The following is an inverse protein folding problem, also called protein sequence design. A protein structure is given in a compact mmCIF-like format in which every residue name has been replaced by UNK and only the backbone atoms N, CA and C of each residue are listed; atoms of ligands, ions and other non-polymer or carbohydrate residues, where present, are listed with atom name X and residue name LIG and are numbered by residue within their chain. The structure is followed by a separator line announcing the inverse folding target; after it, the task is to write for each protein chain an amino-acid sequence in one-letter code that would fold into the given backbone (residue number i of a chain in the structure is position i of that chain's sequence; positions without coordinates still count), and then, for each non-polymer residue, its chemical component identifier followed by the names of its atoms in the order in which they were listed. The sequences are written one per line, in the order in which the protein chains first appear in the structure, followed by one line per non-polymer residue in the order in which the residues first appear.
data_IF_466957410675
#
_entry.id   IF_466957410675
#
_cell.length_a   1.000
_cell.length_b   1.000
_cell.length_c   1.000
_cell.angle_alpha   90.00
_cell.angle_beta   90.00
_cell.angle_gamma   90.00
#
_symmetry.space_group_name_H-M   'P 1'
#
loop_
_entity.id
_entity.type
_entity.pdbx_description
1 polymer ?
#
# COMPACT_ATOMS: atom_id res chain seq x y z
N UNK A 1 2.12 5.64 13.16
CA UNK A 1 3.51 5.20 13.85
C UNK A 1 3.14 4.44 14.92
N UNK A 2 3.49 4.85 15.87
CA UNK A 2 3.33 4.15 17.51
C UNK A 2 2.19 2.99 17.53
N UNK A 3 1.55 3.61 17.60
CA UNK A 3 -0.51 2.54 17.62
C UNK A 3 -0.05 1.25 16.81
N UNK A 4 0.38 2.08 15.46
CA UNK A 4 0.22 0.59 14.53
C UNK A 4 1.45 -0.38 14.58
N UNK A 5 2.23 0.27 14.80
CA UNK A 5 3.71 -0.44 14.82
C UNK A 5 3.84 -1.62 16.54
N UNK A 6 3.11 -0.76 17.38
CA UNK A 6 2.74 -1.90 18.52
C UNK A 6 1.81 -3.05 18.67
N UNK A 7 0.33 -2.22 18.14
CA UNK A 7 -0.34 -2.90 17.54
C UNK A 7 0.58 -4.56 16.61
N UNK A 8 0.94 -4.24 15.21
CA UNK A 8 1.59 -4.96 14.45
C UNK A 8 2.34 -6.46 15.75
N UNK A 9 3.34 -5.60 16.24
CA UNK A 9 4.39 -6.34 17.11
C UNK A 9 3.70 -7.28 18.33
N UNK A 10 2.60 -6.88 18.80
CA UNK A 10 1.61 -7.25 19.38
C UNK A 10 0.85 -8.63 18.91
N UNK A 11 0.12 -8.44 17.89
CA UNK A 11 -0.49 -9.33 16.73
C UNK A 11 0.80 -10.20 16.45
N UNK A 12 1.88 -9.65 15.72
CA UNK A 12 2.78 -10.83 15.51
C UNK A 12 3.43 -12.08 16.65
N UNK A 13 3.31 -11.42 18.11
CA UNK A 13 3.87 -11.87 19.07
C UNK A 13 2.80 -13.18 19.29
N UNK A 14 1.11 -12.70 19.17
CA UNK A 14 0.14 -12.99 19.64
C UNK A 14 -0.03 -14.60 18.74
N UNK A 15 -0.08 -14.41 17.80
CA UNK A 15 -0.16 -15.17 16.46
C UNK A 15 0.85 -16.30 16.51
N UNK A 16 2.02 -15.97 16.77
CA UNK A 16 3.11 -16.90 16.32
C UNK A 16 3.36 -17.87 17.47
N UNK A 17 2.92 -17.06 19.08
CA UNK A 17 3.05 -17.37 20.25
C UNK A 17 1.65 -18.90 20.35
N UNK A 18 0.72 -18.24 19.95
CA UNK A 18 -0.55 -19.57 19.87
C UNK A 18 -0.20 -20.53 18.89
N UNK A 19 0.56 -20.45 17.75
CA UNK A 19 0.94 -21.15 16.69
C UNK A 19 2.00 -22.20 17.31
N UNK A 20 2.55 -21.59 17.81
CA UNK A 20 4.01 -22.71 18.31
C UNK A 20 3.44 -23.33 19.84
N UNK A 21 2.17 -23.15 20.48
CA UNK A 21 2.06 -23.91 21.49
C UNK A 21 0.46 -24.17 21.09
N UNK A 22 0.13 -24.49 19.85
CA UNK A 22 -1.25 -25.10 19.54
C UNK A 22 -1.12 -26.14 18.91
N UNK A 23 -0.65 -25.64 17.66
CA UNK A 23 0.06 -26.64 16.61
C UNK A 23 2.09 -26.63 16.06
N UNK A 24 2.72 -27.42 17.02
CA UNK A 24 3.94 -27.26 17.12
C UNK A 24 4.52 -28.15 15.82
N UNK A 25 3.73 -29.30 15.84
CA UNK A 25 4.15 -29.89 14.33
C UNK A 25 4.46 -29.14 13.03
N UNK A 26 3.17 -28.18 12.86
CA UNK A 26 2.91 -27.66 11.73
C UNK A 26 3.66 -25.98 11.71
N UNK A 27 4.56 -25.76 12.77
CA UNK A 27 4.88 -24.46 12.76
C UNK A 27 5.84 -23.96 11.30
N UNK A 28 6.68 -24.92 10.93
CA UNK A 28 7.41 -24.90 9.91
C UNK A 28 6.73 -24.36 8.85
N UNK A 29 5.17 -25.25 8.67
CA UNK A 29 4.21 -24.82 6.77
C UNK A 29 3.58 -23.60 7.35
N UNK A 30 2.93 -22.95 8.86
CA UNK A 30 2.79 -21.91 8.88
C UNK A 30 3.44 -20.73 8.48
N UNK A 31 4.92 -20.70 8.71
CA UNK A 31 5.39 -19.18 8.93
C UNK A 31 5.91 -19.10 7.39
N UNK A 32 6.10 -20.26 6.26
CA UNK A 32 5.94 -20.23 5.14
C UNK A 32 4.86 -19.60 4.60
N UNK A 33 3.51 -20.36 4.82
CA UNK A 33 2.47 -19.97 3.99
C UNK A 33 2.00 -18.45 3.79
N UNK A 34 2.80 -17.49 4.00
CA UNK A 34 2.19 -15.81 3.40
C UNK A 34 0.83 -15.63 4.11
N UNK A 35 0.79 -14.31 3.79
CA UNK A 35 -0.38 -13.37 4.80
C UNK A 35 -1.94 -13.66 4.68
N UNK A 36 -1.89 -14.87 3.13
CA UNK A 36 -3.57 -15.30 2.91
C UNK A 36 -3.38 -16.66 3.43
N UNK A 37 -2.18 -17.59 3.42
CA UNK A 37 -2.19 -18.79 4.29
C UNK A 37 -2.71 -18.44 6.01
N UNK A 38 -1.49 -17.68 6.13
CA UNK A 38 -1.94 -17.62 7.44
C UNK A 38 -3.03 -17.03 8.15
N UNK A 39 -3.81 -16.18 7.04
CA UNK A 39 -5.25 -15.51 7.44
C UNK A 39 -6.39 -16.38 7.28
N UNK A 40 -6.38 -17.05 6.30
CA UNK A 40 -7.35 -17.90 6.02
C UNK A 40 -7.48 -19.78 5.80
N UNK A 41 -6.03 -19.79 6.11
CA UNK A 41 -6.19 -21.51 6.47
C UNK A 41 -5.73 -21.86 7.63
N UNK A 42 -4.48 -21.18 8.18
CA UNK A 42 -4.08 -21.61 9.54
C UNK A 42 -4.79 -20.93 10.61
N UNK A 43 -5.42 -19.68 10.74
CA UNK A 43 -5.80 -19.13 11.95
C UNK A 43 -7.18 -20.09 12.32
N UNK A 44 -8.28 -20.19 11.23
CA UNK A 44 -8.84 -21.34 11.46
C UNK A 44 -8.85 -22.34 11.90
N UNK A 45 -7.89 -23.41 11.78
CA UNK A 45 -7.65 -24.36 12.31
C UNK A 45 -6.96 -24.36 13.23
N UNK A 46 -5.82 -23.03 13.77
CA UNK A 46 -5.77 -23.15 15.18
C UNK A 46 -6.83 -22.92 16.02
N UNK A 47 -7.80 -22.27 15.98
CA UNK A 47 -9.52 -21.74 16.43
C UNK A 47 -9.91 -22.87 16.55
N UNK A 48 -10.15 -24.07 15.96
CA UNK A 48 -10.44 -25.63 15.75
C UNK A 48 -10.12 -26.07 16.62
N UNK A 49 -8.71 -25.98 17.42
CA UNK A 49 -8.28 -27.18 18.55
C UNK A 49 -8.40 -26.06 19.80
N UNK A 50 -8.82 -24.88 19.60
CA UNK A 50 -9.12 -24.26 21.32
C UNK A 50 -10.64 -24.46 21.39
N UNK A 51 -10.79 -24.86 23.12
CA UNK A 51 -11.68 -24.85 23.44
C UNK A 51 -13.06 -23.31 23.67
N UNK A 52 -14.04 -23.54 22.90
CA UNK A 52 -14.83 -22.51 21.95
C UNK A 52 -13.99 -21.30 21.21
N UNK A 53 -13.25 -21.92 20.55
CA UNK A 53 -12.40 -21.53 19.29
C UNK A 53 -13.25 -20.61 18.65
N UNK A 54 -14.71 -21.12 17.95
CA UNK A 54 -15.55 -20.77 16.75
C UNK A 54 -16.10 -19.11 17.33
N UNK A 55 -16.28 -19.14 18.70
CA UNK A 55 -16.77 -18.18 18.81
C UNK A 55 -15.27 -16.53 19.08
N UNK A 56 -14.48 -17.29 19.67
CA UNK A 56 -12.45 -16.24 18.61
C UNK A 56 -12.52 -15.60 17.46
N UNK A 57 -12.60 -17.22 16.79
CA UNK A 57 -12.47 -17.30 14.84
C UNK A 57 -13.67 -16.50 14.61
N UNK A 58 -14.52 -16.15 15.02
CA UNK A 58 -15.87 -15.19 14.62
C UNK A 58 -15.83 -13.67 14.96
N UNK A 59 -15.11 -13.42 16.41
CA UNK A 59 -14.34 -11.88 16.62
C UNK A 59 -13.28 -11.61 15.75
N UNK A 60 -12.49 -12.78 15.63
CA UNK A 60 -11.33 -12.54 14.82
C UNK A 60 -11.28 -11.99 13.14
N UNK A 61 -12.37 -12.27 12.54
CA UNK A 61 -13.34 -12.15 11.23
C UNK A 61 -13.54 -11.07 11.29
N UNK A 62 -14.36 -10.75 12.14
CA UNK A 62 -15.19 -9.49 12.51
C UNK A 62 -14.45 -8.18 12.93
N UNK A 63 -12.91 -8.62 13.65
CA UNK A 63 -12.17 -7.49 13.51
C UNK A 63 -11.63 -7.31 12.24
N UNK A 64 -10.99 -8.11 11.43
CA UNK A 64 -10.52 -8.05 10.14
C UNK A 64 -11.32 -7.55 8.96
N UNK A 65 -12.63 -7.60 9.31
CA UNK A 65 -13.27 -6.82 8.49
C UNK A 65 -13.57 -5.26 8.74
N UNK A 66 -13.66 -4.82 10.23
CA UNK A 66 -13.10 -2.92 10.89
C UNK A 66 -12.27 -2.61 10.40
N UNK A 67 -10.63 -3.85 10.54
CA UNK A 67 -9.53 -3.52 10.10
C UNK A 67 -9.54 -2.75 8.58
N UNK A 68 -9.78 -4.15 7.47
CA UNK A 68 -10.17 -3.42 6.48
C UNK A 68 -11.03 -2.47 6.10
N UNK A 69 -11.96 -2.27 6.53
CA UNK A 69 -12.85 -0.89 5.81
C UNK A 69 -12.55 0.28 6.55
N UNK A 70 -12.01 0.44 7.71
CA UNK A 70 -11.29 1.54 7.99
C UNK A 70 -10.07 2.02 6.90
N UNK A 71 -9.42 1.10 6.79
CA UNK A 71 -8.40 1.60 5.38
C UNK A 71 -8.93 1.43 4.43
N UNK A 72 -10.12 1.18 4.02
CA UNK A 72 -10.32 1.31 2.37
C UNK A 72 -11.14 2.66 2.64
N UNK A 73 -12.48 3.08 3.45
CA UNK A 73 -12.26 4.79 3.60
C UNK A 73 -11.34 5.70 3.62
N UNK A 74 -10.22 5.62 4.35
CA UNK A 74 -9.28 6.06 3.89
C UNK A 74 -8.29 6.82 2.66
N UNK A 75 -8.26 5.18 1.89
CA UNK A 75 -8.12 5.03 0.54
C UNK A 75 -8.97 5.94 -0.37
N UNK A 76 -10.45 5.43 -0.64
CA UNK A 76 -11.52 6.37 -1.17
C UNK A 76 -11.38 7.28 -1.13
N UNK A 77 -11.10 8.26 -0.07
CA UNK A 77 -11.09 9.21 0.31
C UNK A 77 -10.06 10.35 -0.35
N UNK A 78 -8.73 9.45 -0.37
CA UNK A 78 -7.81 10.16 -1.16
C UNK A 78 -8.22 10.16 -2.16
N UNK A 79 -8.53 8.69 -3.36
CA UNK A 79 -9.03 9.19 -5.07
C UNK A 79 -9.50 10.14 -5.34
N UNK A 80 -10.83 10.27 -4.07
CA UNK A 80 -11.80 10.53 -4.27
C UNK A 80 -11.85 12.65 -4.15
N UNK A 81 -10.51 12.85 -3.53
CA UNK A 81 -9.91 14.15 -3.38
C UNK A 81 -9.46 14.43 -4.52
N UNK A 82 -8.41 14.29 -5.16
CA UNK A 82 -7.67 13.83 -6.78
C UNK A 82 -8.69 14.10 -7.54
N UNK A 83 -9.99 13.95 -7.89
CA UNK A 83 -10.90 13.93 -8.68
C UNK A 83 -11.63 15.29 -8.59
N UNK A 84 -11.79 15.89 -7.09
CA UNK A 84 -11.92 17.06 -6.63
C UNK A 84 -11.81 18.01 -7.11
N UNK A 85 -10.91 17.78 -7.02
CA UNK A 85 -9.19 18.81 -7.54
C UNK A 85 -9.23 18.97 -9.16
N UNK A 86 -9.47 18.01 -10.19
CA UNK A 86 -9.89 17.44 -11.17
C UNK A 86 -11.29 18.78 -11.08
N UNK A 87 -12.01 19.54 -10.61
CA UNK A 87 -12.92 20.01 -10.75
C UNK A 87 -14.91 19.09 -10.44
N UNK A 88 -14.57 17.54 -10.23
CA UNK A 88 -15.63 16.90 -10.29
C UNK A 88 -16.10 17.05 -8.62
N UNK A 89 -18.13 17.33 -9.17
CA UNK A 89 -18.72 17.60 -7.26
C UNK A 89 -18.27 16.46 -6.68
N UNK A 90 -17.99 16.39 -5.54
CA UNK A 90 -17.90 15.44 -4.43
C UNK A 90 -18.66 14.06 -4.51
N UNK A 91 -19.69 14.30 -5.00
CA UNK A 91 -20.87 13.05 -4.94
C UNK A 91 -20.55 12.35 -6.44
N UNK A 92 -20.17 12.78 -7.34
CA UNK A 92 -19.82 12.08 -8.89
C UNK A 92 -18.26 11.50 -8.06
N UNK A 93 -17.06 12.34 -7.75
CA UNK A 93 -15.89 11.41 -7.17
C UNK A 93 -16.31 10.46 -7.09
N UNK A 94 -17.04 10.19 -5.69
CA UNK A 94 -17.43 8.91 -4.71
C UNK A 94 -17.99 8.10 -5.53
N UNK A 95 -18.69 8.24 -6.47
CA UNK A 95 -19.72 7.18 -7.37
C UNK A 95 -18.56 6.83 -7.86
N UNK A 96 -17.70 7.61 -8.91
CA UNK A 96 -16.64 7.20 -9.86
C UNK A 96 -15.62 5.93 -9.13
N UNK A 97 -14.80 6.72 -8.16
CA UNK A 97 -13.51 6.16 -7.31
C UNK A 97 -14.58 4.29 -7.15
N UNK A 98 -15.74 4.42 -6.30
CA UNK A 98 -16.51 3.71 -5.62
C UNK A 98 -17.11 2.49 -6.29
N UNK A 99 -17.05 2.81 -7.34
CA UNK A 99 -17.70 2.35 -8.58
C UNK A 99 -16.52 1.45 -9.71
N UNK A 100 -15.40 2.27 -9.90
CA UNK A 100 -14.49 1.61 -10.48
C UNK A 100 -13.41 0.66 -9.41
N UNK A 101 -13.43 1.06 -8.26
CA UNK A 101 -12.99 -0.02 -7.09
C UNK A 101 -13.11 -0.76 -7.47
N UNK A 102 -14.87 -1.45 -7.06
CA UNK A 102 -15.58 -2.52 -7.13
C UNK A 102 -15.63 -2.96 -8.66
N UNK A 103 -15.97 -2.58 -9.39
CA UNK A 103 -15.56 -3.36 -10.91
C UNK A 103 -13.74 -3.79 -11.38
N UNK A 104 -12.70 -3.24 -10.47
CA UNK A 104 -11.35 -3.98 -10.84
C UNK A 104 -11.27 -4.35 -9.67
N UNK A 105 -12.05 -4.43 -8.95
CA UNK A 105 -11.96 -5.78 -7.47
C UNK A 105 -12.65 -7.37 -8.12
N UNK A 106 -13.11 -7.05 -8.78
CA UNK A 106 -14.15 -8.69 -9.07
C UNK A 106 -13.10 -9.67 -9.84
N UNK A 107 -12.51 -9.22 -10.70
CA UNK A 107 -11.23 -10.37 -11.22
C UNK A 107 -10.42 -10.60 -9.94
N UNK A 108 -9.86 -9.98 -9.01
CA UNK A 108 -8.84 -10.00 -7.74
C UNK A 108 -10.12 -11.00 -6.54
N UNK A 109 -11.17 -10.66 -6.72
CA UNK A 109 -12.25 -11.43 -6.00
C UNK A 109 -12.48 -12.99 -7.08
N UNK A 110 -12.47 -12.98 -7.80
CA UNK A 110 -12.91 -14.31 -8.19
C UNK A 110 -11.38 -15.09 -8.69
N UNK A 111 -10.02 -14.81 -8.76
CA UNK A 111 -9.44 -15.45 -9.01
C UNK A 111 -7.73 -14.96 -8.35
N UNK A 112 -7.60 -15.85 -7.37
CA UNK A 112 -6.29 -15.67 -6.08
C UNK A 112 -5.16 -15.34 -6.97
N UNK A 113 -4.64 -15.60 -7.85
CA UNK A 113 -3.84 -15.65 -9.33
C UNK A 113 -3.37 -13.92 -9.43
N UNK A 114 -4.90 -13.40 -9.82
CA UNK A 114 -4.76 -12.17 -9.96
C UNK A 114 -4.52 -10.90 -8.80
N UNK A 115 -5.35 -11.68 -7.99
CA UNK A 115 -5.22 -10.83 -6.99
C UNK A 115 -3.34 -10.77 -6.36
N UNK A 116 -2.94 -11.62 -6.30
CA UNK A 116 -1.56 -11.85 -5.45
C UNK A 116 -0.69 -11.06 -7.03
N UNK A 117 -1.15 -11.03 -8.10
CA UNK A 117 -0.46 -10.36 -9.35
C UNK A 117 -0.95 -8.98 -8.91
N UNK A 118 -1.61 -8.75 -8.92
CA UNK A 118 -2.23 -7.22 -8.38
C UNK A 118 -1.67 -6.18 -7.18
N UNK A 119 -1.45 -7.25 -5.50
CA UNK A 119 -0.79 -6.87 -4.66
C UNK A 119 0.61 -6.94 -4.43
N UNK A 120 1.47 -7.62 -5.10
CA UNK A 120 2.68 -7.57 -6.10
C UNK A 120 3.24 -6.30 -6.62
N UNK A 121 2.28 -6.37 -7.92
CA UNK A 121 2.62 -5.13 -8.63
C UNK A 121 2.49 -3.42 -7.74
N UNK A 122 1.49 -3.57 -7.23
CA UNK A 122 1.00 -1.97 -6.30
C UNK A 122 2.12 -2.29 -5.63
N UNK A 123 2.01 -3.16 -4.67
CA UNK A 123 2.99 -3.02 -3.76
C UNK A 123 3.98 -2.30 -3.90
N UNK A 124 4.68 -2.46 -5.03
CA UNK A 124 6.19 -1.25 -5.59
C UNK A 124 5.33 0.14 -5.51
N UNK A 125 4.32 -0.03 -6.09
CA UNK A 125 4.02 1.63 -6.12
C UNK A 125 4.14 2.31 -4.49
N UNK A 126 3.94 1.79 -3.66
CA UNK A 126 4.19 2.08 -1.84
C UNK A 126 5.69 2.73 -1.66
N UNK A 127 6.59 1.79 -2.53
CA UNK A 127 8.23 2.06 -2.67
C UNK A 127 8.17 3.10 -2.98
N UNK A 128 7.72 3.35 -4.04
CA UNK A 128 7.95 4.41 -5.03
C UNK A 128 7.22 5.87 -4.76
N UNK A 129 6.01 5.90 -3.99
CA UNK A 129 5.85 7.01 -3.61
C UNK A 129 6.29 7.68 -2.21
N UNK A 130 6.95 6.75 -1.59
CA UNK A 130 7.93 6.94 -0.50
C UNK A 130 8.84 7.70 -0.62
N UNK A 131 9.55 6.89 -2.09
CA UNK A 131 10.80 7.71 -2.94
C UNK A 131 10.27 9.28 -2.84
N UNK A 132 9.37 9.47 -4.09
CA UNK A 132 8.87 10.64 -4.85
C UNK A 132 8.64 11.67 -3.32
N UNK A 133 7.61 11.29 -2.19
CA UNK A 133 7.65 12.19 -1.10
C UNK A 133 8.83 12.60 -0.45
N UNK A 134 9.86 11.86 -0.14
CA UNK A 134 11.09 11.92 0.47
C UNK A 134 12.20 12.65 -0.64
N UNK A 135 12.34 12.56 -1.80
CA UNK A 135 12.66 13.73 -3.25
C UNK A 135 12.43 14.78 -2.94
N UNK A 136 10.91 15.63 -2.97
CA UNK A 136 10.42 16.35 -2.81
C UNK A 136 10.72 17.31 -1.62
N UNK A 137 10.73 16.30 -0.72
CA UNK A 137 11.25 17.29 0.59
C UNK A 137 12.55 17.60 0.96
N UNK A 138 14.08 16.38 -0.35
CA UNK A 138 14.79 16.84 0.09
C UNK A 138 15.37 17.59 -1.27
N UNK A 139 14.57 18.41 -2.37
CA UNK A 139 14.46 19.20 -3.26
C UNK A 139 14.15 20.67 -2.74
N UNK A 140 12.40 20.21 -1.78
CA UNK A 140 12.38 21.81 -1.49
C UNK A 140 13.43 22.50 0.09
N UNK A 141 14.53 21.30 0.33
CA UNK A 141 14.90 21.38 1.39
C UNK A 141 14.75 21.06 2.64
N UNK A 142 14.96 20.15 3.05
CA UNK A 142 14.91 18.97 4.89
C UNK A 142 14.46 19.69 5.75
N UNK A 143 15.56 20.75 5.91
CA UNK A 143 15.80 21.61 7.38
C UNK A 143 14.44 22.62 7.02
N UNK A 144 14.04 23.19 5.50
CA UNK A 144 12.90 24.01 5.23
C UNK A 144 11.82 23.72 5.78
N UNK A 145 11.39 21.95 5.48
CA UNK A 145 10.28 21.68 4.76
C UNK A 145 10.19 21.73 6.37
N UNK A 146 11.07 20.58 7.40
CA UNK A 146 10.65 20.48 8.91
C UNK A 146 10.42 21.93 9.57
N UNK A 147 11.05 22.81 9.41
CA UNK A 147 10.69 24.38 10.17
C UNK A 147 9.43 24.61 9.61
N UNK A 148 8.91 24.85 8.38
CA UNK A 148 7.25 24.90 8.11
C UNK A 148 6.12 24.56 7.97
N UNK A 149 6.58 22.87 8.12
CA UNK A 149 5.68 22.09 8.27
C UNK A 149 5.08 20.98 9.16
N UNK A 150 6.70 20.95 9.57
CA UNK A 150 6.14 20.19 10.92
C UNK A 150 6.09 20.77 12.29
N UNK A 151 7.10 21.57 12.44
CA UNK A 151 7.27 22.22 13.54
C UNK A 151 6.22 23.47 13.61
N UNK A 152 4.84 23.57 13.10
CA UNK A 152 4.04 24.30 13.61
C UNK A 152 4.06 25.18 14.29
N UNK A 153 3.86 26.50 14.94
CA UNK A 153 3.33 26.91 16.33
C UNK A 153 2.36 26.05 17.15
N UNK A 154 1.51 25.16 16.34
CA UNK A 154 0.56 24.82 17.39
C UNK A 154 1.35 23.23 17.73
N UNK A 155 2.46 23.28 17.77
CA UNK A 155 3.31 21.77 17.62
C UNK A 155 4.22 21.87 19.22
N UNK A 156 3.06 21.08 20.00
CA UNK A 156 3.83 20.42 21.50
C UNK A 156 4.74 19.84 21.47
N UNK A 157 5.60 19.41 20.32
CA UNK A 157 6.49 18.44 20.45
C UNK A 157 7.65 19.22 19.25
N UNK A 158 8.72 19.51 19.26
CA UNK A 158 9.45 19.90 18.15
C UNK A 158 10.31 19.51 17.62
N UNK A 159 10.23 18.77 16.03
CA UNK A 159 11.55 17.78 15.94
C UNK A 159 12.63 18.33 15.44
N UNK A 160 13.81 17.50 15.74
CA UNK A 160 15.08 17.69 15.63
C UNK A 160 15.65 17.65 15.07
N UNK A 161 17.48 18.01 14.19
CA UNK A 161 17.96 17.70 13.24
C UNK A 161 17.75 15.88 12.76
N UNK A 162 17.93 14.91 13.65
CA UNK A 162 17.15 14.12 13.18
C UNK A 162 16.84 13.24 12.10
N UNK A 163 15.54 14.43 12.24
CA UNK A 163 14.55 14.21 11.03
C UNK A 163 14.98 14.17 9.70
N UNK A 164 16.02 15.29 9.71
CA UNK A 164 17.07 15.33 8.47
C UNK A 164 17.66 14.71 7.82
N UNK A 165 18.09 13.60 8.63
CA UNK A 165 19.13 12.29 8.64
C UNK A 165 18.10 10.95 7.85
N UNK A 166 17.10 11.31 9.20
CA UNK A 166 15.87 10.10 8.47
C UNK A 166 15.25 10.05 7.06
N UNK A 167 15.33 11.59 6.73
CA UNK A 167 14.44 11.77 5.16
C UNK A 167 15.51 11.67 4.20
N UNK A 168 16.60 11.90 4.42
CA UNK A 168 18.03 11.04 3.28
C UNK A 168 18.00 9.45 3.77
N UNK A 169 17.65 8.40 4.57
CA UNK A 169 17.63 7.20 5.17
C UNK A 169 16.47 6.80 4.31
N UNK A 170 15.53 7.33 4.21
CA UNK A 170 14.27 6.94 3.61
C UNK A 170 14.71 6.96 1.74
N UNK A 171 14.76 7.97 1.94
CA UNK A 171 15.74 8.06 0.58
C UNK A 171 16.62 7.40 -0.55
N UNK A 172 17.30 7.01 0.67
CA UNK A 172 18.60 6.04 -0.09
C UNK A 172 17.81 4.86 0.35
N UNK A 173 17.13 4.10 1.44
CA UNK A 173 16.42 2.70 1.63
C UNK A 173 15.31 2.93 0.53
N UNK A 174 14.31 3.92 0.16
CA UNK A 174 13.92 3.47 -1.22
C UNK A 174 13.92 2.95 -2.72
N UNK A 175 15.65 3.77 -2.72
CA UNK A 175 16.09 3.34 -3.66
C UNK A 175 16.66 1.64 -3.79
N UNK A 176 17.36 1.57 -2.31
CA UNK A 176 18.08 0.06 -2.46
C UNK A 176 16.98 -0.86 -2.48
N UNK A 177 16.06 -0.61 -1.46
CA UNK A 177 15.01 -1.77 -1.89
C UNK A 177 14.06 -1.96 -2.98
N UNK A 178 14.06 -1.02 -3.85
CA UNK A 178 13.48 -1.01 -5.24
C UNK A 178 14.55 -1.61 -6.07
N UNK A 179 15.74 -1.76 -5.82
CA UNK A 179 16.98 -2.16 -7.03
C UNK A 179 16.51 -3.68 -6.38
N UNK A 180 17.12 -3.85 -4.90
CA UNK A 180 16.80 -5.11 -4.60
C UNK A 180 15.37 -5.88 -4.69
N UNK A 181 14.36 -5.37 -4.52
CA UNK A 181 13.69 -5.94 -4.78
C UNK A 181 13.12 -6.58 -6.55
N UNK A 182 13.37 -5.47 -7.35
CA UNK A 182 13.64 -6.13 -9.01
C UNK A 182 14.36 -6.42 -9.09
N UNK A 183 16.01 -7.04 -8.49
CA UNK A 183 17.16 -8.02 -9.12
C UNK A 183 16.27 -9.63 -8.58
N UNK A 184 15.81 -9.33 -6.66
CA UNK A 184 15.00 -10.48 -6.59
C UNK A 184 13.90 -11.06 -7.46
N UNK A 185 13.08 -10.32 -8.12
CA UNK A 185 12.02 -10.53 -8.59
C UNK A 185 12.17 -11.32 -9.69
N UNK A 186 13.29 -10.83 -10.78
CA UNK A 186 13.83 -11.27 -11.87
C UNK A 186 14.69 -12.57 -11.73
N UNK A 187 15.11 -12.51 -10.82
CA UNK A 187 16.17 -14.46 -10.28
C UNK A 187 17.27 -14.64 -11.35
N UNK A 188 17.30 -15.43 -11.59
CA UNK A 188 18.44 -16.11 -12.74
C UNK A 188 18.03 -16.25 -14.07
N UNK A 189 16.10 -16.10 -13.98
CA UNK A 189 15.63 -15.58 -15.72
C UNK A 189 14.94 -14.35 -15.88
N UNK A 190 15.51 -13.45 -15.32
CA UNK A 190 15.47 -12.30 -15.77
C UNK A 190 15.30 -11.52 -17.19
N UNK A 191 16.32 -12.38 -17.85
CA UNK A 191 16.13 -11.82 -19.49
C UNK A 191 15.26 -12.86 -20.48
N UNK A 192 15.14 -14.26 -19.75
CA UNK A 192 14.03 -15.31 -19.91
C UNK A 192 12.78 -14.68 -21.08
N UNK A 193 12.07 -15.01 -21.56
CA UNK A 193 11.16 -14.92 -22.09
C UNK A 193 9.61 -14.81 -21.22
N UNK A 194 9.70 -15.48 -20.49
CA UNK A 194 8.81 -16.24 -19.73
C UNK A 194 8.76 -15.61 -18.25
N UNK A 195 9.68 -14.10 -18.01
CA UNK A 195 9.44 -13.20 -17.22
C UNK A 195 8.57 -12.11 -17.69
N UNK A 196 8.63 -11.86 -18.89
CA UNK A 196 8.27 -10.97 -20.05
C UNK A 196 6.48 -11.08 -19.30
N UNK A 197 5.50 -11.34 -18.94
CA UNK A 197 4.13 -11.72 -18.82
C UNK A 197 3.25 -10.67 -17.84
N UNK A 198 2.03 -10.57 -18.38
CA UNK A 198 1.21 -9.43 -17.41
C UNK A 198 0.75 -9.40 -16.56
N UNK A 199 0.00 -11.08 -16.17
CA UNK A 199 -0.31 -11.16 -15.20
C UNK A 199 0.15 -12.25 -13.89
N UNK A 200 1.42 -12.60 -14.40
CA UNK A 200 2.54 -13.63 -13.43
C UNK A 200 2.50 -13.30 -11.80
N UNK A 201 1.78 -13.99 -10.93
CA UNK A 201 2.13 -13.37 -9.84
C UNK A 201 4.01 -13.62 -8.86
N UNK A 202 4.45 -12.37 -8.69
CA UNK A 202 5.41 -13.00 -8.00
C UNK A 202 7.05 -12.77 -9.05
N UNK A 203 6.74 -11.79 -10.25
CA UNK A 203 7.38 -11.62 -12.00
C UNK A 203 7.53 -9.95 -11.65
N UNK A 204 8.64 -9.37 -12.12
CA UNK A 204 9.45 -8.33 -12.33
C UNK A 204 8.61 -7.88 -13.78
N UNK A 205 8.50 -9.00 -14.91
CA UNK A 205 7.87 -8.32 -15.96
C UNK A 205 6.70 -7.50 -15.59
N UNK A 206 5.72 -8.47 -14.90
CA UNK A 206 4.37 -8.02 -14.34
C UNK A 206 4.59 -6.40 -14.13
N UNK A 207 5.81 -6.57 -13.29
CA UNK A 207 5.92 -4.76 -12.68
C UNK A 207 5.98 -3.88 -13.77
N UNK A 208 7.03 -4.66 -14.41
CA UNK A 208 7.69 -3.17 -15.43
C UNK A 208 6.54 -2.62 -16.23
N UNK A 209 5.66 -4.08 -17.00
CA UNK A 209 5.14 -4.01 -17.82
C UNK A 209 3.91 -2.43 -17.35
N UNK A 210 2.86 -3.44 -16.20
CA UNK A 210 2.06 -2.39 -15.73
C UNK A 210 2.51 -1.12 -15.23
N UNK A 211 3.35 -1.02 -15.21
CA UNK A 211 3.64 0.74 -14.38
C UNK A 211 4.37 1.03 -15.88
N UNK A 212 4.87 0.84 -17.09
CA UNK A 212 4.82 1.33 -18.51
C UNK A 212 3.71 1.75 -18.80
N UNK A 213 2.38 1.22 -18.45
CA UNK A 213 1.47 1.25 -19.00
C UNK A 213 0.70 2.34 -18.63
N UNK A 214 0.78 2.55 -17.20
CA UNK A 214 0.15 3.57 -16.22
C UNK A 214 1.30 5.11 -16.58
N UNK A 215 2.50 4.80 -17.00
CA UNK A 215 3.22 5.83 -17.34
C UNK A 215 2.70 6.36 -18.75
N UNK A 216 2.86 5.90 -19.80
CA UNK A 216 2.65 6.26 -20.47
C UNK A 216 0.75 6.72 -20.73
N UNK A 217 -0.02 6.10 -19.70
CA UNK A 217 -1.38 7.02 -19.64
C UNK A 217 -1.06 8.31 -18.99
N UNK A 218 -0.27 8.49 -17.45
CA UNK A 218 -0.43 9.49 -17.15
C UNK A 218 0.72 10.34 -18.30
N UNK A 219 1.04 10.10 -18.91
CA UNK A 219 2.18 11.06 -19.88
C UNK A 219 1.12 11.50 -21.08
N UNK A 220 0.42 10.80 -21.55
CA UNK A 220 -0.49 10.94 -22.53
C UNK A 220 -1.61 11.88 -22.01
N UNK A 221 -2.10 11.86 -20.22
CA UNK A 221 -2.76 12.43 -19.84
C UNK A 221 -2.65 13.94 -19.13
N UNK A 222 -1.50 13.88 -19.31
CA UNK A 222 -0.51 15.12 -18.36
C UNK A 222 -0.74 16.75 -19.16
N UNK A 223 -0.80 16.63 -20.18
CA UNK A 223 -1.39 18.22 -20.72
C UNK A 223 -2.90 18.35 -20.79
N UNK A 224 -3.22 17.63 -20.54
CA UNK A 224 -5.17 17.72 -20.19
C UNK A 224 -5.62 17.66 -19.23
N UNK A 225 -4.82 16.95 -18.17
CA UNK A 225 -4.43 17.23 -16.56
C UNK A 225 -4.29 18.28 -16.27
N UNK A 226 -2.84 19.04 -16.91
CA UNK A 226 -2.13 20.59 -16.40
C UNK A 226 -3.25 21.35 -17.20
N UNK A 227 -3.95 21.83 -18.28
CA UNK A 227 -4.27 22.36 -18.63
C UNK A 227 -5.67 22.31 -17.42
N UNK A 228 -6.69 21.55 -17.42
CA UNK A 228 -7.72 21.48 -16.42
C UNK A 228 -6.99 22.11 -14.99
N UNK A 229 -6.45 22.03 -14.82
CA UNK A 229 -5.88 22.46 -12.94
C UNK A 229 -6.07 23.80 -13.26
N UNK A 230 -4.62 24.36 -14.47
CA UNK A 230 -4.72 26.02 -14.33
C UNK A 230 -6.10 26.60 -14.59
N UNK A 231 -6.98 26.20 -15.69
CA UNK A 231 -8.16 26.78 -16.02
C UNK A 231 -9.29 27.11 -14.64
N UNK A 232 -8.77 25.85 -13.98
CA UNK A 232 -10.16 25.77 -12.57
C UNK A 232 -9.08 27.35 -11.67
N UNK A 233 -8.08 27.17 -11.16
CA UNK A 233 -7.37 28.35 -10.56
C UNK A 233 -7.43 30.03 -11.15
N UNK A 234 -7.21 30.05 -12.67
CA UNK A 234 -7.31 31.22 -13.03
C UNK A 234 -8.97 31.36 -13.18
N UNK A 235 -9.98 31.04 -13.18
CA UNK A 235 -11.52 31.03 -13.24
C UNK A 235 -11.64 30.90 -11.80
N UNK A 236 -11.37 30.66 -10.92
CA UNK A 236 -11.32 30.82 -9.02
C UNK A 236 -11.35 32.36 -8.53
N UNK A 237 -10.39 32.82 -9.68
CA UNK A 237 -10.37 34.44 -9.36
C UNK A 237 -10.79 35.84 -9.77
N UNK A 238 -12.15 35.54 -10.42
CA UNK A 238 -13.16 36.13 -11.02
C UNK A 238 -14.42 35.40 -10.03
N UNK A 239 -14.62 36.05 -8.85
CA UNK A 239 -16.20 36.14 -8.18
C UNK A 239 -15.64 37.11 -6.89
#
# INVERSE_FOLDING_TARGET
GFGNNSMSLLAGIMVLCTIFSVMPEAAGEIVGAGNEGLTFIWVPQLFAQIPGGQFFMGLFFLALVFAAWSSLVAMIELAVRILIDLGLTRKRAIIAVGSTGFLLGIPSALRLGIFQNQDWVWGVGLMLSGFFFAFAVLRYGVTKWREKFINTSDSDVRIGRWWDWAMRLVAVEAVVLTVWFLIQAGGDNFWSAETWTLFSPYNVGSVLIQFGVVLLGLLALNRWMANRIMALQDGGGAD
#
